data_IF_874804994561
#
_entry.id   IF_874804994561
#
_cell.length_a   1.000
_cell.length_b   1.000
_cell.length_c   1.000
_cell.angle_alpha   90.00
_cell.angle_beta   90.00
_cell.angle_gamma   90.00
#
_symmetry.space_group_name_H-M   'P 1'
#
loop_
_entity.id
_entity.type
_entity.pdbx_description
1 polymer ?
#
# COMPACT_ATOMS: atom_id res chain seq x y z
N UNK A 1 2.30 -18.83 -13.83
CA UNK A 1 2.55 -16.87 -13.26
C UNK A 1 3.62 -16.16 -14.26
N UNK A 2 4.46 -16.27 -15.02
CA UNK A 2 4.87 -15.45 -16.25
C UNK A 2 4.36 -15.60 -17.63
N UNK A 3 3.55 -16.39 -17.90
CA UNK A 3 2.96 -16.32 -19.26
C UNK A 3 2.34 -14.98 -19.46
N UNK A 4 1.70 -14.36 -18.70
CA UNK A 4 1.02 -12.70 -19.19
C UNK A 4 1.96 -11.65 -19.01
N UNK A 5 3.17 -11.52 -19.48
CA UNK A 5 4.08 -10.96 -19.02
C UNK A 5 4.94 -11.26 -20.03
N UNK A 6 5.32 -9.57 -20.72
CA UNK A 6 6.01 -9.91 -21.78
C UNK A 6 7.57 -9.73 -21.36
N UNK A 7 8.24 -10.72 -20.89
CA UNK A 7 9.45 -10.54 -20.40
C UNK A 7 10.15 -11.77 -20.61
N UNK A 8 11.69 -12.17 -20.68
CA UNK A 8 12.19 -13.47 -20.01
C UNK A 8 11.63 -14.01 -19.16
N UNK A 9 12.22 -14.80 -18.94
CA UNK A 9 11.70 -16.24 -17.35
C UNK A 9 12.88 -15.84 -16.59
N UNK A 10 14.13 -15.28 -16.68
CA UNK A 10 15.29 -14.98 -15.59
C UNK A 10 14.61 -13.66 -15.38
N UNK A 11 14.68 -12.39 -15.82
CA UNK A 11 13.88 -11.35 -15.10
C UNK A 11 12.65 -11.26 -14.59
N UNK A 12 11.51 -12.27 -14.85
CA UNK A 12 10.43 -12.58 -14.46
C UNK A 12 10.65 -13.38 -12.91
N UNK A 13 11.35 -14.25 -13.00
CA UNK A 13 12.39 -14.67 -11.38
C UNK A 13 13.19 -14.02 -10.39
N UNK A 14 13.49 -13.06 -11.53
CA UNK A 14 14.26 -11.98 -10.43
C UNK A 14 13.20 -11.24 -9.61
N UNK A 15 11.72 -10.83 -10.22
CA UNK A 15 10.63 -9.96 -9.88
C UNK A 15 10.35 -11.42 -8.73
N UNK A 16 10.33 -12.07 -8.58
CA UNK A 16 9.50 -13.00 -7.49
C UNK A 16 10.56 -13.44 -6.37
N UNK A 17 11.87 -13.33 -6.78
CA UNK A 17 13.08 -12.72 -5.52
C UNK A 17 12.52 -11.48 -4.63
N UNK A 18 12.37 -10.67 -5.75
CA UNK A 18 12.42 -8.92 -4.47
C UNK A 18 11.09 -9.50 -4.15
N UNK A 19 9.77 -9.90 -4.39
CA UNK A 19 8.78 -9.91 -3.81
C UNK A 19 9.00 -10.92 -2.44
N UNK A 20 9.66 -12.39 -2.27
CA UNK A 20 9.69 -12.82 -1.49
C UNK A 20 10.68 -12.36 -0.45
N UNK A 21 11.72 -11.56 -0.77
CA UNK A 21 13.22 -10.35 -0.14
C UNK A 21 12.41 -9.66 0.61
N UNK A 22 10.72 -8.74 0.10
CA UNK A 22 10.24 -7.70 1.04
C UNK A 22 9.01 -8.87 1.86
N UNK A 23 9.04 -10.30 1.60
CA UNK A 23 7.91 -10.84 2.33
C UNK A 23 6.47 -10.63 1.90
N UNK A 24 6.39 -9.84 0.55
CA UNK A 24 5.01 -9.81 0.10
C UNK A 24 4.32 -11.58 -0.47
N UNK A 25 5.51 -12.21 -0.44
CA UNK A 25 5.14 -13.85 -0.95
C UNK A 25 6.07 -14.74 -0.52
N UNK A 26 5.39 -16.22 -0.22
CA UNK A 26 5.93 -16.84 -0.07
C UNK A 26 6.53 -17.86 -1.01
N UNK A 27 7.17 -18.56 -1.44
CA UNK A 27 7.50 -19.51 -2.51
C UNK A 27 8.18 -20.90 -2.42
N UNK A 28 7.52 -21.97 -2.73
CA UNK A 28 8.04 -23.03 -2.51
C UNK A 28 8.60 -23.48 -4.00
N UNK A 29 10.12 -24.49 -4.00
CA UNK A 29 10.26 -25.01 -5.30
C UNK A 29 10.17 -26.80 -5.07
N UNK A 30 9.58 -27.86 -6.09
CA UNK A 30 9.15 -28.93 -5.84
C UNK A 30 9.68 -29.18 -7.20
N UNK A 31 10.45 -29.78 -7.38
CA UNK A 31 11.42 -30.27 -8.82
C UNK A 31 11.30 -29.00 -9.96
N UNK A 32 10.68 -29.27 -10.58
CA UNK A 32 10.57 -28.05 -11.50
C UNK A 32 9.76 -26.95 -11.61
N UNK A 33 9.10 -27.23 -11.13
CA UNK A 33 7.58 -26.51 -10.48
C UNK A 33 8.03 -25.50 -9.07
N UNK A 34 7.64 -24.45 -9.55
CA UNK A 34 7.55 -23.24 -8.09
C UNK A 34 5.98 -22.96 -8.16
N UNK A 35 5.99 -23.24 -7.08
CA UNK A 35 4.71 -22.93 -6.21
C UNK A 35 5.14 -21.13 -5.39
N UNK A 36 4.23 -20.43 -5.66
CA UNK A 36 3.96 -18.81 -5.24
C UNK A 36 2.58 -18.36 -4.57
N UNK A 37 2.74 -17.97 -3.57
CA UNK A 37 1.21 -17.71 -2.32
C UNK A 37 1.59 -16.50 -1.90
N UNK A 38 0.43 -15.53 -2.11
CA UNK A 38 0.82 -14.37 -1.44
C UNK A 38 0.88 -14.29 0.23
N UNK A 39 1.39 -13.06 0.75
CA UNK A 39 2.03 -13.23 2.46
C UNK A 39 1.18 -11.78 2.61
N UNK A 40 -0.44 -12.17 3.50
CA UNK A 40 -0.72 -10.88 4.05
C UNK A 40 -0.34 -9.94 4.78
N UNK A 41 0.50 -10.94 5.98
CA UNK A 41 1.39 -10.02 6.55
C UNK A 41 2.42 -9.10 6.12
N UNK A 42 3.36 -9.55 5.26
CA UNK A 42 4.25 -8.86 4.33
C UNK A 42 3.39 -7.38 3.73
N UNK A 43 2.62 -6.85 3.70
CA UNK A 43 1.46 -5.79 3.54
C UNK A 43 1.16 -4.99 4.76
N UNK A 44 1.20 -6.00 5.68
CA UNK A 44 0.67 -5.27 6.96
C UNK A 44 1.20 -3.79 7.52
N UNK A 45 2.76 -3.82 7.39
CA UNK A 45 3.94 -2.23 7.59
C UNK A 45 2.92 -1.47 6.65
N UNK A 46 2.83 -1.57 5.62
CA UNK A 46 2.65 -0.66 4.24
C UNK A 46 0.90 -0.10 4.59
N UNK A 47 0.38 -0.89 5.05
CA UNK A 47 -1.56 -1.06 5.33
C UNK A 47 -1.68 -0.08 6.94
N UNK A 48 -0.59 -0.10 7.53
CA UNK A 48 -0.53 0.78 9.14
C UNK A 48 0.27 2.26 8.43
N UNK A 49 0.82 2.40 7.33
CA UNK A 49 1.73 3.79 7.55
C UNK A 49 0.22 4.82 6.81
N UNK A 50 -0.03 3.66 5.80
CA UNK A 50 -1.28 4.28 4.87
C UNK A 50 -2.33 5.29 5.68
N UNK A 51 -2.68 4.28 6.80
CA UNK A 51 -4.22 4.50 7.78
C UNK A 51 -3.34 5.53 8.96
N UNK A 52 -1.95 5.77 9.04
CA UNK A 52 -1.72 6.77 10.08
C UNK A 52 -1.50 8.19 9.02
N UNK A 53 -1.22 7.80 7.88
CA UNK A 53 -1.12 9.20 7.10
C UNK A 53 -2.55 9.55 6.51
N UNK A 54 -3.58 8.45 6.63
CA UNK A 54 -4.84 9.32 6.43
C UNK A 54 -5.41 9.90 8.00
N UNK A 55 -4.91 9.44 8.68
CA UNK A 55 -5.60 10.38 10.16
C UNK A 55 -4.41 11.50 10.00
N UNK A 56 -3.68 11.64 9.71
CA UNK A 56 -3.56 12.65 9.52
C UNK A 56 -3.99 13.90 8.95
N UNK A 57 -4.25 13.55 7.68
CA UNK A 57 -4.65 14.38 6.60
C UNK A 57 -6.19 14.88 6.68
N UNK A 58 -7.12 13.39 7.30
CA UNK A 58 -8.36 13.72 8.13
C UNK A 58 -8.35 14.81 8.99
N UNK A 59 -7.41 14.96 9.91
CA UNK A 59 -7.25 16.07 11.07
C UNK A 59 -6.92 17.13 10.84
N UNK A 60 -6.47 17.17 9.83
CA UNK A 60 -6.04 18.76 8.92
C UNK A 60 -7.03 19.09 8.17
N UNK A 61 -7.88 17.99 7.71
CA UNK A 61 -9.29 19.05 6.86
C UNK A 61 -10.44 19.40 8.08
N UNK A 62 -10.48 18.25 8.68
CA UNK A 62 -11.26 18.86 10.17
C UNK A 62 -10.77 20.33 10.83
N UNK A 63 -9.80 20.53 11.55
CA UNK A 63 -9.14 21.90 11.59
C UNK A 63 -9.04 22.90 10.67
N UNK A 64 -9.37 22.82 9.34
CA UNK A 64 -9.73 24.03 8.05
C UNK A 64 -11.19 24.35 8.04
N UNK A 65 -11.92 23.04 8.36
CA UNK A 65 -13.63 23.26 8.43
C UNK A 65 -14.08 24.07 9.68
N UNK A 66 -13.05 23.44 10.52
CA UNK A 66 -13.68 24.30 12.09
C UNK A 66 -13.14 25.98 11.80
N UNK A 67 -11.94 26.21 11.24
CA UNK A 67 -11.54 27.76 10.99
C UNK A 67 -12.38 28.56 10.13
N UNK A 68 -12.80 27.22 9.00
CA UNK A 68 -13.93 28.18 8.35
C UNK A 68 -15.07 28.65 8.59
N UNK A 69 -16.06 27.59 9.62
CA UNK A 69 -16.47 27.70 10.31
C UNK A 69 -16.82 29.15 11.03
N UNK A 70 -15.76 29.24 11.90
CA UNK A 70 -15.25 30.42 12.70
C UNK A 70 -15.28 31.15 11.95
N UNK A 71 -15.34 31.70 10.84
CA UNK A 71 -14.26 32.92 10.47
C UNK A 71 -15.82 33.69 9.57
N UNK A 72 -16.51 32.06 9.11
CA UNK A 72 -17.73 32.47 8.69
C UNK A 72 -18.63 32.81 9.71
N UNK A 73 -18.93 32.54 10.48
CA UNK A 73 -19.68 32.68 11.89
C UNK A 73 -19.69 34.29 11.94
N UNK A 74 -18.28 34.98 12.16
CA UNK A 74 -18.17 36.43 12.07
C UNK A 74 -18.51 37.29 11.26
N UNK A 75 -19.21 36.88 10.08
CA UNK A 75 -19.29 37.59 8.79
C UNK A 75 -20.98 38.04 8.56
N UNK A 76 -21.54 37.19 9.27
CA UNK A 76 -23.07 37.10 9.56
C UNK A 76 -23.60 38.34 10.09
N UNK A 77 -22.77 39.32 11.31
CA UNK A 77 -23.52 40.77 12.86
C UNK A 77 -22.57 41.31 12.00
N UNK A 78 -22.56 41.97 10.88
CA UNK A 78 -22.20 43.53 10.30
C UNK A 78 -23.32 43.66 9.55
#
# INVERSE_FOLDING_TARGET
LAAPFDMALPSFMKHIGVLEEAGLIASTKQGRVRTCRLSPDGLAAAERWFDEQRAIWASRYDNLDNLLTTLGGETDET
#
